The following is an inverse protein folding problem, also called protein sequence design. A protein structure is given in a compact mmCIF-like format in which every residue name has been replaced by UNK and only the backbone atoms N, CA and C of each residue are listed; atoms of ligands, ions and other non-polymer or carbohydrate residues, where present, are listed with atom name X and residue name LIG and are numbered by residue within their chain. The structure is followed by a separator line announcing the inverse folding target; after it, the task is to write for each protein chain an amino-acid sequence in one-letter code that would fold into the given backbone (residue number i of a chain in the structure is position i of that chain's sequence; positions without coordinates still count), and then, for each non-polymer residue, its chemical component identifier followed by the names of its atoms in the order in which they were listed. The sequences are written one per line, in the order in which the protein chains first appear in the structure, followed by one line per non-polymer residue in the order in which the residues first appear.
data_IF_450044155501
#
_entry.id   IF_450044155501
#
_cell.length_a   1.000
_cell.length_b   1.000
_cell.length_c   1.000
_cell.angle_alpha   90.00
_cell.angle_beta   90.00
_cell.angle_gamma   90.00
#
_symmetry.space_group_name_H-M   'P 1'
#
loop_
_entity.id
_entity.type
_entity.pdbx_description
1 polymer ?
#
# COMPACT_ATOMS: atom_id res chain seq x y z
N UNK A 1 16.49 -11.09 1.73
CA UNK A 1 16.26 -9.23 0.90
C UNK A 1 15.35 -8.63 1.71
N UNK A 2 13.85 -8.93 2.09
CA UNK A 2 12.99 -8.60 3.20
C UNK A 2 13.34 -8.13 4.20
N UNK A 3 14.69 -9.03 5.02
CA UNK A 3 15.24 -8.08 6.21
C UNK A 3 15.46 -6.19 5.91
N UNK A 4 16.23 -6.21 5.13
CA UNK A 4 17.20 -4.70 4.87
C UNK A 4 16.41 -3.43 4.37
N UNK A 5 15.26 -3.76 3.60
CA UNK A 5 13.82 -2.97 3.14
C UNK A 5 13.13 -2.58 4.65
N UNK A 6 13.19 -3.39 5.74
CA UNK A 6 12.01 -2.98 6.55
C UNK A 6 12.95 -2.34 7.70
N UNK A 7 13.98 -2.38 7.75
CA UNK A 7 15.04 -1.83 8.48
C UNK A 7 15.25 -0.29 8.20
N UNK A 8 14.99 -0.09 7.13
CA UNK A 8 15.55 1.39 6.40
C UNK A 8 13.39 1.89 6.77
N UNK A 9 12.52 1.62 6.84
CA UNK A 9 11.58 1.91 6.46
C UNK A 9 11.28 2.11 8.13
N UNK A 10 12.03 0.76 8.92
CA UNK A 10 11.86 1.88 10.67
C UNK A 10 12.29 2.82 10.94
N UNK A 11 12.67 3.42 10.57
CA UNK A 11 13.53 4.66 11.02
C UNK A 11 12.25 5.86 10.85
N UNK A 12 11.39 5.96 9.45
CA UNK A 12 10.13 6.63 9.81
C UNK A 12 8.84 6.26 10.37
N UNK A 13 8.67 4.83 10.64
CA UNK A 13 7.27 4.25 11.15
C UNK A 13 7.66 4.46 12.73
N UNK A 14 5.95 4.89 12.95
CA UNK A 14 5.83 5.04 14.30
C UNK A 14 4.30 4.60 14.64
N UNK A 15 4.20 4.16 15.73
CA UNK A 15 2.66 3.55 16.35
C UNK A 15 1.78 4.47 15.93
N UNK A 16 0.79 4.52 15.37
CA UNK A 16 -0.55 5.41 14.60
C UNK A 16 -1.30 5.73 16.19
N UNK A 17 -0.76 5.16 17.14
CA UNK A 17 -1.88 5.29 18.17
C UNK A 17 -1.05 5.91 19.59
N UNK A 18 0.37 5.86 19.70
CA UNK A 18 1.15 6.40 20.57
C UNK A 18 2.68 7.47 20.47
N UNK A 19 2.69 7.61 18.83
CA UNK A 19 3.38 8.14 18.21
C UNK A 19 5.24 7.43 18.43
N UNK A 20 5.09 6.37 19.62
CA UNK A 20 6.21 6.12 19.81
C UNK A 20 6.95 4.95 18.42
N UNK A 21 8.24 5.48 18.26
CA UNK A 21 9.20 4.45 17.16
C UNK A 21 8.87 3.23 17.62
N UNK A 22 8.47 2.30 16.12
CA UNK A 22 8.69 1.15 16.23
C UNK A 22 9.64 0.53 16.14
N UNK A 23 9.81 -0.75 17.13
CA UNK A 23 11.41 -1.61 16.86
C UNK A 23 10.67 -3.23 16.65
N UNK A 24 11.26 -4.17 15.80
CA UNK A 24 11.59 -5.26 15.31
C UNK A 24 11.05 -6.37 16.95
N UNK A 25 10.01 -6.84 17.03
CA UNK A 25 10.58 -8.12 17.60
C UNK A 25 10.09 -9.45 16.93
N UNK A 26 10.35 -10.38 17.03
CA UNK A 26 10.26 -11.85 16.57
C UNK A 26 9.13 -12.21 15.85
N UNK A 27 8.70 -11.53 14.42
CA UNK A 27 7.57 -11.34 13.96
C UNK A 27 6.33 -10.24 14.23
N UNK A 28 6.91 -9.01 14.84
CA UNK A 28 6.04 -8.58 14.73
C UNK A 28 7.11 -7.10 15.07
N UNK A 29 6.19 -5.77 15.28
CA UNK A 29 6.57 -4.77 15.37
C UNK A 29 6.15 -4.14 16.63
N UNK A 30 6.82 -3.43 17.75
CA UNK A 30 6.46 -3.09 19.19
C UNK A 30 6.67 -1.49 19.25
N UNK A 31 5.91 -0.71 20.02
CA UNK A 31 6.22 0.58 20.06
C UNK A 31 5.33 1.35 21.49
N UNK A 32 6.04 1.19 22.59
CA UNK A 32 5.01 2.04 23.96
C UNK A 32 4.31 0.63 24.50
N UNK A 33 3.11 0.52 23.85
CA UNK A 33 1.99 -0.23 25.05
C UNK A 33 1.70 -1.88 23.90
N UNK A 34 1.71 -1.25 22.28
CA UNK A 34 1.44 -1.67 21.19
C UNK A 34 2.64 -2.63 20.83
N UNK A 35 1.57 -3.69 19.84
CA UNK A 35 2.42 -4.58 19.44
C UNK A 35 1.59 -5.43 18.19
N UNK A 36 2.14 -5.11 17.04
CA UNK A 36 1.63 -5.04 15.51
C UNK A 36 2.01 -6.41 15.09
N UNK A 37 1.17 -7.28 14.19
CA UNK A 37 1.88 -8.38 13.43
C UNK A 37 3.08 -8.15 12.28
N UNK A 38 3.61 -8.93 11.68
CA UNK A 38 3.95 -8.71 10.60
C UNK A 38 3.89 -10.23 9.35
N UNK A 39 2.78 -9.75 8.72
CA UNK A 39 2.27 -10.80 7.82
C UNK A 39 2.95 -10.64 6.40
N UNK A 40 3.19 -12.05 5.83
CA UNK A 40 3.40 -12.31 4.69
C UNK A 40 4.68 -10.85 4.27
N UNK A 41 5.56 -10.27 5.76
CA UNK A 41 6.87 -9.32 5.27
C UNK A 41 6.14 -7.90 5.35
N UNK A 42 4.45 -7.54 5.60
CA UNK A 42 3.32 -6.68 5.99
C UNK A 42 3.53 -5.77 7.16
N UNK A 43 3.98 -4.86 7.67
CA UNK A 43 3.58 -4.96 9.47
C UNK A 43 1.85 -4.39 8.98
N UNK A 44 1.41 -5.10 9.96
CA UNK A 44 -0.21 -4.42 10.16
C UNK A 44 -0.76 -3.40 11.30
N UNK A 45 0.10 -2.13 11.14
CA UNK A 45 0.15 -1.47 11.76
C UNK A 45 -1.47 -1.03 12.44
N UNK A 46 -2.44 -1.66 12.66
CA UNK A 46 -3.76 -1.41 12.34
C UNK A 46 -4.54 -2.35 13.49
N UNK A 47 -5.18 -1.65 15.16
CA UNK A 47 -5.92 -2.39 16.05
C UNK A 47 -7.28 -2.31 15.22
N UNK A 48 -7.56 -3.52 15.38
CA UNK A 48 -8.73 -3.91 14.91
C UNK A 48 -10.18 -3.34 15.12
N UNK A 49 -10.01 -3.64 16.55
CA UNK A 49 -10.83 -3.05 17.66
C UNK A 49 -11.53 -1.29 17.60
N UNK A 50 -10.60 -1.12 16.94
CA UNK A 50 -10.91 0.55 16.80
C UNK A 50 -10.88 0.85 15.72
N UNK A 51 -11.14 -0.03 14.66
CA UNK A 51 -11.77 0.56 12.88
C UNK A 51 -13.26 0.67 13.66
N UNK A 52 -13.66 1.90 12.66
CA UNK A 52 -14.90 2.65 12.58
C UNK A 52 -15.54 1.72 11.88
N UNK A 53 -16.72 1.14 11.94
CA UNK A 53 -17.95 0.43 11.18
C UNK A 53 -17.55 0.95 10.07
N UNK A 54 -17.85 2.01 9.21
CA UNK A 54 -17.41 2.23 7.65
C UNK A 54 -16.61 1.56 7.48
N UNK A 55 -15.11 1.81 7.97
CA UNK A 55 -13.96 1.37 7.42
C UNK A 55 -14.01 -0.23 7.81
N UNK A 56 -14.34 -0.99 8.56
CA UNK A 56 -14.51 -2.49 8.53
C UNK A 56 -15.40 -2.92 7.57
N UNK A 57 -16.47 -2.32 7.06
CA UNK A 57 -17.35 -2.62 6.22
C UNK A 57 -16.41 -2.29 4.49
N UNK A 58 -15.88 -1.15 4.59
CA UNK A 58 -14.91 -1.23 3.47
C UNK A 58 -13.63 -1.92 3.38
N UNK A 59 -13.08 -2.61 4.65
CA UNK A 59 -12.34 -3.78 4.62
C UNK A 59 -12.51 -5.04 3.81
N UNK A 60 -14.23 -5.43 4.20
CA UNK A 60 -14.45 -6.60 3.92
C UNK A 60 -15.15 -6.94 2.64
N UNK A 61 -15.48 -5.68 2.06
CA UNK A 61 -16.27 -5.41 0.95
C UNK A 61 -14.91 -6.00 -0.35
N UNK A 62 -14.12 -5.73 -0.28
CA UNK A 62 -12.90 -6.16 -1.24
C UNK A 62 -12.27 -7.28 -1.03
N UNK A 63 -13.27 -8.14 -1.09
CA UNK A 63 -12.76 -10.03 -1.51
C UNK A 63 -11.84 -10.35 -2.32
N UNK A 64 -10.75 -10.92 -2.60
CA UNK A 64 -9.48 -11.20 -3.53
C UNK A 64 -10.24 -11.04 -5.08
N UNK A 65 -11.21 -12.30 -5.51
CA UNK A 65 -11.97 -12.52 -5.96
C UNK A 65 -12.83 -11.19 -7.08
N UNK A 66 -12.83 -10.40 -5.43
CA UNK A 66 -14.02 -9.18 -5.94
C UNK A 66 -12.74 -8.64 -6.47
N UNK A 67 -12.03 -8.09 -6.02
CA UNK A 67 -10.94 -6.92 -6.70
C UNK A 67 -10.30 -7.23 -8.04
N UNK A 68 -9.80 -8.33 -8.60
CA UNK A 68 -9.37 -8.76 -9.73
C UNK A 68 -10.42 -8.28 -10.90
N UNK A 69 -12.31 -8.93 -10.62
CA UNK A 69 -13.23 -8.87 -11.33
C UNK A 69 -13.69 -6.91 -11.64
N UNK A 70 -13.28 -6.37 -10.25
CA UNK A 70 -13.99 -5.05 -10.22
C UNK A 70 -12.32 -4.24 -10.64
N UNK A 71 -11.26 -4.41 -11.14
CA UNK A 71 -10.43 -3.82 -11.78
C UNK A 71 -10.05 -4.09 -13.47
N UNK A 72 -11.12 -5.30 -13.73
CA UNK A 72 -11.51 -5.55 -15.22
C UNK A 72 -12.71 -4.72 -15.60
N UNK A 73 -13.62 -4.42 -14.35
CA UNK A 73 -15.28 -3.90 -14.92
C UNK A 73 -14.50 -2.64 -14.93
N UNK A 74 -13.49 -1.74 -14.12
CA UNK A 74 -12.90 -0.60 -14.21
C UNK A 74 -12.26 -0.14 -15.75
N UNK A 75 -11.67 -1.33 -16.11
CA UNK A 75 -10.93 -1.22 -17.28
C UNK A 75 -11.77 -1.12 -18.38
N UNK A 76 -12.95 -1.58 -18.42
CA UNK A 76 -13.88 -1.82 -19.80
C UNK A 76 -14.85 -0.86 -19.59
N UNK A 77 -15.01 -0.17 -17.75
CA UNK A 77 -15.98 1.04 -17.95
C UNK A 77 -14.85 2.14 -18.65
N UNK A 78 -13.93 2.39 -18.40
CA UNK A 78 -12.92 3.82 -18.92
C UNK A 78 -12.63 3.88 -20.23
N UNK A 79 -12.73 2.66 -20.80
CA UNK A 79 -12.75 2.26 -22.54
C UNK A 79 -13.85 2.36 -23.01
N UNK A 80 -15.19 2.30 -22.31
CA UNK A 80 -16.74 2.67 -23.21
C UNK A 80 -16.66 4.49 -22.73
N UNK A 81 -16.60 4.63 -21.94
CA UNK A 81 -16.40 6.59 -21.33
C UNK A 81 -15.34 7.31 -22.23
N UNK A 82 -14.00 6.60 -23.26
CA UNK A 82 -13.02 6.86 -23.66
C UNK A 82 -12.06 7.64 -22.97
N UNK A 83 -12.21 7.49 -21.68
CA UNK A 83 -11.24 7.95 -20.77
C UNK A 83 -10.04 6.19 -20.27
N UNK A 84 -9.28 5.96 -21.08
CA UNK A 84 -8.47 5.34 -21.06
C UNK A 84 -7.46 4.98 -19.36
N UNK A 85 -8.01 4.10 -18.37
CA UNK A 85 -7.87 4.56 -16.99
C UNK A 85 -6.50 4.14 -16.73
N UNK A 86 -5.51 3.31 -17.72
CA UNK A 86 -4.07 3.04 -17.44
C UNK A 86 -3.07 4.38 -18.29
N UNK A 87 -3.76 4.64 -19.15
CA UNK A 87 -3.59 6.53 -19.59
C UNK A 87 -3.13 7.76 -18.63
N UNK A 88 -4.33 7.49 -17.98
CA UNK A 88 -4.77 8.74 -16.78
C UNK A 88 -4.16 8.62 -15.59
N UNK A 89 -3.59 7.26 -15.34
CA UNK A 89 -2.83 6.87 -14.22
C UNK A 89 -1.77 7.29 -14.54
N UNK A 90 -1.41 7.04 -15.59
CA UNK A 90 0.35 7.72 -16.10
C UNK A 90 0.46 8.83 -16.16
N UNK A 91 -0.37 9.75 -16.66
CA UNK A 91 -0.54 11.09 -16.78
C UNK A 91 -0.61 11.54 -15.10
N UNK A 92 -1.08 11.25 -14.30
CA UNK A 92 -1.69 11.26 -12.74
C UNK A 92 -0.21 11.18 -12.47
N UNK A 93 0.78 10.46 -12.53
CA UNK A 93 1.78 10.09 -11.54
C UNK A 93 3.01 11.07 -12.73
N UNK A 94 2.80 11.32 -14.08
CA UNK A 94 3.71 11.90 -14.49
C UNK A 94 3.44 13.50 -14.21
N UNK A 95 2.87 13.67 -13.72
CA UNK A 95 2.67 14.90 -12.96
C UNK A 95 3.55 15.55 -11.98
N UNK A 96 3.80 14.42 -10.98
CA UNK A 96 4.31 13.97 -9.66
C UNK A 96 6.07 14.40 -10.05
N UNK A 97 6.34 15.57 -10.85
CA UNK A 97 7.68 16.02 -10.96
C UNK A 97 8.73 15.94 -9.88
N UNK A 98 10.46 15.57 -10.14
CA UNK A 98 10.93 15.57 -9.56
C UNK A 98 11.50 14.14 -7.85
N UNK A 99 10.84 13.02 -8.38
CA UNK A 99 10.76 12.12 -7.50
C UNK A 99 11.96 10.74 -7.52
N UNK A 100 12.86 10.99 -8.78
CA UNK A 100 14.03 9.52 -8.78
C UNK A 100 14.68 9.96 -7.84
N UNK A 101 15.14 8.80 -7.29
CA UNK A 101 15.93 8.22 -6.19
C UNK A 101 15.08 8.41 -5.16
N UNK A 102 13.75 9.62 -5.04
CA UNK A 102 13.36 9.57 -3.60
C UNK A 102 12.50 8.58 -3.07
N UNK A 103 11.18 9.23 -1.70
CA UNK A 103 10.68 8.31 -1.34
C UNK A 103 9.03 8.26 -1.67
N UNK A 104 8.10 8.03 -2.10
CA UNK A 104 6.94 8.12 -2.92
C UNK A 104 6.24 7.55 -1.29
N UNK A 105 5.09 8.04 -0.71
CA UNK A 105 4.18 7.13 -0.09
C UNK A 105 2.80 7.49 -0.90
N UNK A 106 2.01 5.99 -1.25
CA UNK A 106 1.11 5.61 -1.80
C UNK A 106 -0.16 5.26 -1.10
N UNK A 107 -1.13 6.12 -0.65
CA UNK A 107 -2.17 5.81 0.27
C UNK A 107 -3.20 5.15 -0.83
N UNK A 108 -3.97 4.27 0.09
CA UNK A 108 -5.20 3.16 -0.02
C UNK A 108 -4.65 2.96 -1.77
N UNK A 109 -3.36 2.16 -1.24
CA UNK A 109 -3.21 1.66 -2.97
C UNK A 109 -3.60 0.54 -3.28
N UNK A 110 -5.15 -0.15 -2.78
CA UNK A 110 -5.84 -0.93 -3.24
C UNK A 110 -5.33 -2.04 -4.16
N UNK A 111 -5.54 -2.41 -5.17
CA UNK A 111 -4.81 -3.80 -6.16
C UNK A 111 -3.18 -3.38 -6.90
N UNK A 112 -2.92 -1.87 -6.43
CA UNK A 112 -1.49 -1.82 -6.83
C UNK A 112 -1.36 -1.24 -7.93
N UNK A 113 -2.75 -0.37 -8.80
CA UNK A 113 -2.35 -0.28 -10.30
C UNK A 113 -1.78 0.74 -10.51
N UNK A 114 -1.50 1.72 -9.40
CA UNK A 114 -0.30 2.90 -9.56
C UNK A 114 1.19 2.15 -9.60
N UNK A 115 1.55 1.36 -8.79
CA UNK A 115 2.72 1.03 -8.71
C UNK A 115 3.92 0.90 -9.62
N UNK A 116 3.49 0.44 -10.93
CA UNK A 116 4.55 0.44 -11.82
C UNK A 116 4.87 1.57 -12.87
N UNK A 117 3.75 2.64 -12.69
CA UNK A 117 4.15 3.90 -13.11
C UNK A 117 4.85 4.30 -12.08
N UNK A 118 5.02 4.70 -10.41
CA UNK A 118 5.30 5.08 -9.48
C UNK A 118 6.82 4.53 -9.42
N UNK A 119 7.12 3.20 -9.70
CA UNK A 119 8.28 2.60 -9.55
C UNK A 119 9.23 3.09 -11.32
N UNK A 120 8.63 3.22 -11.47
CA UNK A 120 9.25 4.13 -12.95
C UNK A 120 9.23 5.47 -12.64
N UNK A 121 9.02 6.34 -12.22
CA UNK A 121 9.22 7.20 -11.59
C UNK A 121 10.36 7.44 -10.93
N UNK A 122 10.24 6.80 -9.32
CA UNK A 122 11.28 6.45 -8.48
C UNK A 122 12.47 5.99 -8.69
N UNK A 123 12.58 5.61 -9.74
CA UNK A 123 13.88 4.82 -10.72
C UNK A 123 14.44 3.86 -9.57
N UNK A 124 15.40 2.79 -10.20
CA UNK A 124 16.06 2.04 -9.50
C UNK A 124 16.85 2.19 -7.73
N UNK A 125 16.57 3.19 -7.79
CA UNK A 125 16.81 3.75 -5.89
C UNK A 125 16.20 4.27 -5.10
N UNK A 126 15.16 4.50 -5.86
CA UNK A 126 13.93 5.11 -5.24
C UNK A 126 12.94 4.22 -4.59
N UNK A 127 12.14 4.58 -3.21
CA UNK A 127 11.14 3.46 -2.25
C UNK A 127 9.83 3.88 -2.85
N UNK A 128 8.97 2.99 -2.91
CA UNK A 128 7.92 3.13 -2.36
C UNK A 128 7.06 2.73 -0.96
N UNK A 129 6.41 3.57 -0.24
CA UNK A 129 5.88 2.75 0.70
C UNK A 129 4.57 2.99 0.41
N UNK A 130 3.67 1.89 0.52
CA UNK A 130 2.08 1.85 -0.02
C UNK A 130 1.41 1.79 1.30
N UNK A 131 0.03 1.58 2.05
CA UNK A 131 -0.13 1.50 2.72
C UNK A 131 -2.00 1.32 2.48
N UNK A 132 -2.41 0.20 2.90
CA UNK A 132 -4.13 0.05 2.29
C UNK A 132 -4.65 -0.24 4.17
N UNK A 133 -5.87 -0.80 3.90
CA UNK A 133 -6.95 -1.14 5.32
C UNK A 133 -7.31 -2.31 4.76
N UNK A 134 -7.11 -2.85 3.63
CA UNK A 134 -7.82 -4.45 3.56
C UNK A 134 -6.39 -5.02 2.96
N UNK A 135 -6.12 -6.04 3.72
CA UNK A 135 -5.50 -7.51 3.78
C UNK A 135 -5.68 -7.86 2.15
N UNK A 136 -6.79 -8.11 1.91
CA UNK A 136 -6.81 -8.69 0.23
C UNK A 136 -6.70 -7.76 -0.80
N UNK A 137 -6.68 -6.35 -0.63
CA UNK A 137 -5.59 -5.67 -1.86
C UNK A 137 -4.68 -5.78 -1.30
N UNK A 138 -3.80 -5.61 -0.16
CA UNK A 138 -2.56 -5.87 0.04
C UNK A 138 -1.70 -6.92 -0.45
N UNK A 139 -2.05 -8.37 -0.50
CA UNK A 139 -1.59 -9.13 -1.16
C UNK A 139 -1.96 -9.10 -2.82
N UNK A 140 -3.19 -8.46 -3.37
CA UNK A 140 -2.85 -8.44 -4.61
C UNK A 140 -1.70 -7.31 -5.27
N UNK A 141 -1.46 -6.03 -4.46
CA UNK A 141 -0.88 -5.21 -4.37
C UNK A 141 1.07 -5.40 -4.36
N UNK A 142 1.07 -6.68 -3.35
CA UNK A 142 2.26 -7.07 -3.40
C UNK A 142 2.68 -8.37 -4.07
N UNK A 143 2.25 -8.75 -4.97
CA UNK A 143 1.95 -9.40 -6.42
C UNK A 143 2.43 -8.78 -7.59
N UNK A 144 1.71 -7.31 -7.63
CA UNK A 144 2.16 -6.56 -8.56
C UNK A 144 3.36 -5.69 -8.53
N UNK A 145 3.62 -5.49 -7.43
CA UNK A 145 5.56 -5.01 -6.50
C UNK A 145 6.44 -6.10 -6.54
N UNK A 146 6.01 -7.52 -7.01
CA UNK A 146 7.13 -8.69 -7.38
C UNK A 146 7.68 -8.50 -9.05
#
# INVERSE_FOLDING_TARGET
MGGFIMDRILQVLRCPYSGAPLHRADGYLEGGLYRYPVVDGIPWLLAEERLSELDRHFQQQYGEETARKYDAVIRLQSLLIGCWEPAERRRMVDLLSGVQGGRILEIAVGTGANLPWLARLAGPSGEIVAVDLSPAMMRVAQHQAE
#
